data_IF_004442289752
#
_entry.id   IF_004442289752
#
_cell.length_a   1.000
_cell.length_b   1.000
_cell.length_c   1.000
_cell.angle_alpha   90.00
_cell.angle_beta   90.00
_cell.angle_gamma   90.00
#
_symmetry.space_group_name_H-M   'P 1'
#
loop_
_entity.id
_entity.type
_entity.pdbx_description
1 polymer ?
#
# COMPACT_ATOMS: atom_id res chain seq x y z
N UNK A 1 -51.41 -33.43 -24.51
CA UNK A 1 -52.82 -32.46 -23.92
C UNK A 1 -52.51 -32.09 -22.36
N UNK A 2 -52.53 -30.55 -22.70
CA UNK A 2 -53.00 -29.13 -21.58
C UNK A 2 -53.91 -29.50 -20.34
N UNK A 3 -53.85 -28.45 -19.75
CA UNK A 3 -53.41 -27.06 -19.82
C UNK A 3 -53.31 -26.41 -18.50
N UNK A 4 -52.43 -24.80 -18.90
CA UNK A 4 -52.21 -24.10 -17.72
C UNK A 4 -53.63 -23.73 -16.54
N UNK A 5 -53.71 -23.04 -15.74
CA UNK A 5 -54.13 -21.77 -15.29
C UNK A 5 -53.68 -21.58 -13.75
N UNK A 6 -53.12 -20.45 -14.08
CA UNK A 6 -52.81 -19.48 -12.79
C UNK A 6 -54.10 -18.77 -11.61
N UNK A 7 -53.95 -18.61 -10.50
CA UNK A 7 -54.22 -18.11 -9.67
C UNK A 7 -53.98 -17.13 -9.31
N UNK A 8 -54.29 -15.70 -9.78
CA UNK A 8 -54.02 -14.20 -9.36
C UNK A 8 -54.45 -13.99 -8.40
N UNK A 9 -53.70 -13.11 -7.29
CA UNK A 9 -54.51 -12.17 -6.11
C UNK A 9 -54.11 -10.78 -6.35
N UNK A 10 -55.10 -9.96 -5.95
CA UNK A 10 -54.62 -8.02 -6.59
C UNK A 10 -54.52 -7.38 -4.88
N UNK A 11 -54.09 -6.86 -5.36
CA UNK A 11 -54.10 -5.67 -3.98
C UNK A 11 -53.14 -4.42 -4.33
N UNK A 12 -52.75 -3.33 -3.59
CA UNK A 12 -53.47 -1.80 -5.04
C UNK A 12 -52.06 -1.09 -4.81
N UNK A 13 -52.17 0.07 -6.01
CA UNK A 13 -51.05 1.23 -6.14
C UNK A 13 -52.31 2.05 -5.31
N UNK A 14 -51.07 3.16 -5.21
CA UNK A 14 -51.76 4.17 -4.83
C UNK A 14 -50.84 5.05 -3.38
N UNK A 15 -50.03 5.66 -3.71
CA UNK A 15 -49.27 7.18 -4.48
C UNK A 15 -48.14 7.67 -4.00
N UNK A 16 -47.36 8.67 -4.66
CA UNK A 16 -46.04 9.41 -4.67
C UNK A 16 -46.62 10.55 -3.85
N UNK A 17 -45.85 10.60 -2.98
CA UNK A 17 -45.20 11.87 -1.85
C UNK A 17 -44.13 12.69 -1.94
N UNK A 18 -43.62 13.29 -2.63
CA UNK A 18 -42.66 14.42 -1.66
C UNK A 18 -41.28 13.89 -1.43
N UNK A 19 -40.33 14.14 -2.11
CA UNK A 19 -39.11 14.30 -1.32
C UNK A 19 -38.87 15.72 -0.04
N UNK A 20 -38.17 15.52 0.81
CA UNK A 20 -37.44 16.71 1.55
C UNK A 20 -35.95 16.54 1.43
N UNK A 21 -35.41 17.54 0.58
CA UNK A 21 -33.52 17.48 0.38
C UNK A 21 -32.99 17.77 1.58
N UNK A 22 -32.13 16.72 2.14
CA UNK A 22 -31.56 17.81 2.98
C UNK A 22 -29.89 17.46 2.50
N UNK A 23 -29.09 18.45 1.87
CA UNK A 23 -27.96 18.45 1.59
C UNK A 23 -27.02 17.74 2.48
N UNK A 24 -25.37 17.79 2.30
CA UNK A 24 -24.36 17.26 2.72
C UNK A 24 -23.66 17.93 4.11
N UNK A 25 -24.06 17.55 4.79
CA UNK A 25 -23.77 17.92 6.61
C UNK A 25 -23.45 16.56 7.09
N UNK A 26 -22.07 16.44 7.37
CA UNK A 26 -21.89 16.37 8.62
C UNK A 26 -22.15 14.33 9.10
N UNK A 27 -21.15 13.63 8.67
CA UNK A 27 -21.07 12.06 8.92
C UNK A 27 -19.15 12.17 9.35
N UNK A 28 -18.91 12.93 9.86
CA UNK A 28 -17.48 12.96 10.77
C UNK A 28 -17.80 13.04 12.16
N UNK A 29 -18.08 12.12 12.90
CA UNK A 29 -17.97 11.79 14.20
C UNK A 29 -17.85 10.16 14.87
N UNK A 30 -17.52 9.35 14.33
CA UNK A 30 -17.72 8.00 14.82
C UNK A 30 -16.28 7.44 15.77
N UNK A 31 -15.80 8.01 16.12
CA UNK A 31 -14.34 7.69 16.29
C UNK A 31 -13.98 8.76 18.06
N UNK A 32 -14.91 8.49 18.62
CA UNK A 32 -15.51 9.20 20.21
C UNK A 32 -14.33 8.36 21.19
N UNK A 33 -12.86 8.26 21.38
CA UNK A 33 -12.94 7.34 22.58
C UNK A 33 -13.18 7.93 23.68
N UNK A 34 -14.19 7.16 24.45
CA UNK A 34 -14.57 7.25 25.36
C UNK A 34 -13.51 7.37 26.55
N UNK A 35 -12.96 7.79 27.34
CA UNK A 35 -11.89 8.13 28.33
C UNK A 35 -12.75 7.94 29.65
N UNK A 36 -12.91 6.71 30.02
CA UNK A 36 -13.08 6.86 31.84
C UNK A 36 -12.25 7.67 32.64
N UNK A 37 -12.96 8.54 33.43
CA UNK A 37 -12.02 9.58 34.65
C UNK A 37 -11.86 8.59 35.66
N UNK A 38 -10.52 8.59 36.26
CA UNK A 38 -10.23 7.95 37.54
C UNK A 38 -9.74 9.21 38.43
N UNK A 39 -10.38 9.02 39.64
CA UNK A 39 -9.80 9.95 40.56
C UNK A 39 -8.32 10.17 41.16
N UNK A 40 -8.08 11.47 41.16
CA UNK A 40 -6.80 12.00 41.78
C UNK A 40 -6.87 12.07 43.29
N UNK A 41 -5.96 11.38 43.57
CA UNK A 41 -5.08 11.33 44.96
C UNK A 41 -3.57 12.02 45.25
N UNK A 42 -3.88 13.32 45.43
CA UNK A 42 -2.28 13.93 45.74
C UNK A 42 -2.05 13.25 46.90
N UNK A 43 -0.34 13.12 46.57
CA UNK A 43 0.57 12.94 47.59
C UNK A 43 1.82 13.65 47.30
N UNK A 44 2.10 14.85 47.84
CA UNK A 44 3.73 15.29 47.24
C UNK A 44 4.85 15.14 48.09
N UNK A 45 5.94 14.74 47.60
CA UNK A 45 6.94 15.53 47.46
C UNK A 45 8.79 14.55 47.36
N UNK A 46 8.83 15.69 46.49
CA UNK A 46 10.74 15.40 46.36
C UNK A 46 11.06 14.58 45.66
N UNK A 47 11.35 14.96 44.21
CA UNK A 47 12.94 14.41 43.22
C UNK A 47 13.10 15.26 42.13
N UNK A 48 14.24 15.94 42.47
CA UNK A 48 15.19 16.54 41.40
C UNK A 48 14.44 16.99 40.05
N UNK A 49 14.39 17.75 39.19
CA UNK A 49 13.89 18.63 38.22
C UNK A 49 15.70 18.12 37.47
N UNK A 50 15.42 16.80 36.57
CA UNK A 50 16.30 17.33 35.43
C UNK A 50 16.30 15.87 34.49
N UNK A 51 15.21 15.39 34.57
CA UNK A 51 14.89 14.67 33.31
C UNK A 51 14.58 15.04 31.95
N UNK A 52 15.09 15.52 31.57
CA UNK A 52 14.57 16.07 30.10
C UNK A 52 14.08 14.80 29.73
N UNK A 53 12.98 14.42 29.99
CA UNK A 53 12.01 13.40 28.97
C UNK A 53 12.24 13.85 27.81
N UNK A 54 13.06 13.71 26.69
CA UNK A 54 12.87 13.94 25.52
C UNK A 54 12.01 13.45 24.95
N UNK A 55 10.62 14.16 24.86
CA UNK A 55 9.48 13.29 23.86
C UNK A 55 10.23 13.02 22.73
N UNK A 56 10.01 11.60 21.79
CA UNK A 56 10.56 11.48 20.69
C UNK A 56 9.95 12.64 20.02
N UNK A 57 10.71 13.27 19.50
CA UNK A 57 9.80 14.34 18.49
C UNK A 57 9.44 13.34 17.47
N UNK A 58 8.60 13.49 17.13
CA UNK A 58 7.63 12.82 15.75
C UNK A 58 7.79 13.42 14.58
N UNK A 59 9.20 13.52 14.47
CA UNK A 59 9.57 14.57 13.11
C UNK A 59 9.12 13.96 11.76
N UNK A 60 8.40 14.50 10.65
CA UNK A 60 8.35 13.57 9.67
C UNK A 60 9.43 13.45 9.21
N UNK A 61 9.91 11.63 8.63
CA UNK A 61 10.95 11.49 8.17
C UNK A 61 11.21 12.05 6.45
N UNK A 62 12.11 12.30 5.90
CA UNK A 62 12.23 12.63 4.54
C UNK A 62 11.85 11.67 3.57
N UNK A 63 11.15 12.37 2.34
CA UNK A 63 10.15 11.49 1.71
C UNK A 63 11.92 10.75 0.68
N UNK A 64 11.31 9.88 0.24
CA UNK A 64 12.15 8.67 -0.06
C UNK A 64 12.11 8.87 -1.61
N UNK A 65 13.05 8.91 -2.31
CA UNK A 65 13.14 8.70 -3.68
C UNK A 65 12.27 7.49 -4.64
N UNK A 66 11.43 7.63 -5.38
CA UNK A 66 10.81 5.93 -6.32
C UNK A 66 11.88 5.48 -7.12
N UNK A 67 13.12 5.85 -7.50
CA UNK A 67 14.16 5.54 -7.99
C UNK A 67 14.41 3.94 -7.48
N UNK A 68 14.68 3.21 -8.53
CA UNK A 68 14.65 1.65 -8.56
C UNK A 68 15.74 1.43 -9.24
N UNK A 69 16.51 0.46 -9.13
CA UNK A 69 17.99 -0.17 -9.70
C UNK A 69 17.96 -1.28 -9.43
N UNK A 70 17.89 -2.32 -9.98
CA UNK A 70 17.98 -4.13 -9.77
C UNK A 70 19.06 -4.11 -9.25
N UNK A 71 19.10 -4.82 -8.03
CA UNK A 71 20.57 -5.48 -7.70
C UNK A 71 21.31 -6.66 -8.72
N UNK A 72 22.61 -7.18 -9.26
CA UNK A 72 23.21 -7.94 -10.08
C UNK A 72 22.70 -9.10 -8.92
N UNK A 73 22.54 -9.11 -7.59
CA UNK A 73 22.27 -10.63 -7.23
C UNK A 73 20.73 -10.70 -6.91
N UNK A 74 20.02 -10.27 -7.88
CA UNK A 74 18.40 -10.49 -7.51
C UNK A 74 17.59 -11.22 -6.90
N UNK A 75 18.28 -12.55 -8.12
CA UNK A 75 17.71 -13.98 -8.06
C UNK A 75 17.85 -14.54 -6.71
N UNK A 76 19.32 -14.50 -6.81
CA UNK A 76 19.40 -15.11 -5.34
C UNK A 76 18.99 -15.00 -3.66
N UNK A 77 18.92 -13.37 -3.98
CA UNK A 77 18.15 -12.84 -2.98
C UNK A 77 16.76 -13.09 -2.73
N UNK A 78 16.24 -13.28 -3.81
CA UNK A 78 14.84 -13.57 -4.05
C UNK A 78 14.48 -15.27 -3.42
N UNK A 79 15.24 -15.85 -4.45
CA UNK A 79 15.46 -17.37 -3.94
C UNK A 79 15.78 -17.94 -2.47
N UNK A 80 16.93 -17.41 -1.73
CA UNK A 80 16.65 -17.10 -0.45
C UNK A 80 15.45 -16.89 0.19
N UNK A 81 15.22 -15.58 0.03
CA UNK A 81 13.62 -15.30 0.91
C UNK A 81 11.93 -16.30 0.30
N UNK A 82 11.89 -16.42 -0.29
CA UNK A 82 11.47 -17.53 -1.16
C UNK A 82 11.65 -19.39 -0.49
N UNK A 83 12.43 -19.70 -0.60
CA UNK A 83 12.83 -20.62 0.49
C UNK A 83 12.91 -20.35 2.30
N UNK A 84 13.02 -19.10 2.39
CA UNK A 84 13.05 -18.97 4.03
C UNK A 84 10.93 -19.00 4.44
N UNK A 85 10.75 -18.10 3.30
CA UNK A 85 9.21 -17.90 3.50
C UNK A 85 8.30 -19.31 3.20
N UNK A 86 8.30 -20.04 2.49
CA UNK A 86 7.63 -21.51 1.84
C UNK A 86 8.14 -22.67 2.57
N UNK A 87 9.55 -22.62 2.97
CA UNK A 87 10.37 -23.72 3.14
C UNK A 87 11.16 -24.46 2.28
N UNK A 88 11.82 -25.66 3.23
CA UNK A 88 12.96 -26.15 2.36
C UNK A 88 12.38 -27.20 1.49
N UNK A 89 10.86 -27.28 1.83
CA UNK A 89 10.29 -28.81 0.85
C UNK A 89 9.48 -28.09 -0.86
N UNK A 90 10.65 -26.68 -1.17
CA UNK A 90 10.18 -27.04 -2.90
C UNK A 90 10.76 -27.07 -4.12
N UNK A 91 10.65 -27.44 -4.69
CA UNK A 91 10.68 -27.84 -6.23
C UNK A 91 12.08 -27.09 -6.40
N UNK A 92 13.00 -27.69 -7.43
CA UNK A 92 14.14 -26.85 -7.99
C UNK A 92 14.24 -25.72 -8.62
N UNK A 93 12.49 -25.52 -8.94
CA UNK A 93 12.31 -24.32 -9.97
C UNK A 93 11.30 -23.69 -8.79
N UNK A 94 11.83 -22.98 -8.31
CA UNK A 94 11.66 -22.11 -7.23
C UNK A 94 11.10 -21.08 -7.97
N UNK A 95 11.00 -20.67 -9.04
CA UNK A 95 10.48 -19.64 -9.92
C UNK A 95 8.98 -19.65 -9.86
N UNK A 96 8.27 -21.13 -10.41
CA UNK A 96 6.93 -21.59 -10.34
C UNK A 96 6.21 -21.51 -9.42
N UNK A 97 7.01 -21.39 -8.21
CA UNK A 97 6.39 -21.32 -7.06
C UNK A 97 5.10 -20.54 -6.62
N UNK A 98 3.71 -21.36 -6.37
CA UNK A 98 2.44 -20.68 -6.64
C UNK A 98 2.36 -19.54 -5.36
N UNK A 99 2.18 -18.43 -5.35
CA UNK A 99 1.93 -17.39 -4.14
C UNK A 99 0.30 -17.22 -3.88
N UNK A 100 -0.36 -18.47 -3.96
CA UNK A 100 -1.76 -18.87 -3.66
C UNK A 100 -2.23 -18.19 -1.68
N UNK A 101 -1.33 -18.50 -1.27
CA UNK A 101 -1.39 -17.57 0.50
C UNK A 101 -1.16 -16.58 0.58
N UNK A 102 -2.16 -15.64 1.05
CA UNK A 102 -2.21 -14.54 0.93
C UNK A 102 -0.67 -14.07 2.08
N UNK A 103 -0.76 -14.91 3.02
CA UNK A 103 0.22 -14.55 4.01
C UNK A 103 1.59 -14.86 4.16
N UNK A 104 1.79 -15.44 3.60
CA UNK A 104 2.76 -16.31 2.71
C UNK A 104 3.47 -14.75 1.70
N UNK A 105 2.24 -14.56 0.98
CA UNK A 105 3.17 -13.71 0.12
C UNK A 105 3.18 -12.47 0.53
N UNK A 106 2.11 -11.95 1.56
CA UNK A 106 2.05 -10.73 2.05
C UNK A 106 3.85 -11.21 2.63
N UNK A 107 3.92 -11.69 3.40
CA UNK A 107 5.58 -11.87 3.79
C UNK A 107 6.41 -11.83 3.05
N UNK A 108 6.83 -12.55 2.35
CA UNK A 108 7.57 -12.16 1.05
C UNK A 108 7.64 -10.73 0.29
N UNK A 109 6.71 -9.94 -0.25
CA UNK A 109 6.62 -8.97 -0.45
C UNK A 109 7.04 -7.77 0.31
N UNK A 110 6.96 -8.40 1.52
CA UNK A 110 6.55 -7.11 2.45
C UNK A 110 8.16 -7.35 3.22
N UNK A 111 8.78 -8.35 2.83
CA UNK A 111 10.28 -8.13 2.85
C UNK A 111 11.21 -7.71 1.94
N UNK A 112 10.74 -7.94 0.82
CA UNK A 112 11.37 -7.31 -0.58
C UNK A 112 11.11 -5.97 -0.59
N UNK A 113 10.50 -5.51 -0.43
CA UNK A 113 9.72 -3.59 -0.45
C UNK A 113 10.94 -2.88 0.68
N UNK A 114 10.89 -3.72 1.64
CA UNK A 114 11.78 -2.90 3.05
C UNK A 114 13.63 -3.37 2.60
N UNK A 115 13.95 -4.23 1.83
CA UNK A 115 14.87 -4.43 1.64
C UNK A 115 15.61 -4.02 0.29
N UNK A 116 14.78 -3.78 -0.67
CA UNK A 116 14.72 -3.56 -1.52
C UNK A 116 14.77 -1.69 -2.02
N UNK A 117 14.20 -1.15 -0.72
CA UNK A 117 13.37 0.10 -0.61
C UNK A 117 12.36 0.10 -2.16
N UNK A 118 11.84 -0.89 -2.55
CA UNK A 118 11.18 -0.80 -3.69
C UNK A 118 9.63 -2.00 -3.63
N UNK A 119 8.51 -1.28 -3.26
CA UNK A 119 7.44 -1.48 -3.01
C UNK A 119 6.35 -2.33 -4.06
N UNK A 120 5.50 -3.10 -4.10
CA UNK A 120 4.87 -3.89 -5.32
C UNK A 120 3.40 -2.53 -5.31
N UNK A 121 2.94 -1.82 -5.99
CA UNK A 121 1.94 -1.61 -6.34
C UNK A 121 0.43 -2.00 -6.17
N UNK A 122 -0.03 -1.54 -5.61
CA UNK A 122 -1.68 -2.50 -5.40
C UNK A 122 -2.44 -2.98 -6.54
N UNK A 123 -2.30 -2.18 -7.84
CA UNK A 123 -2.53 -2.46 -9.28
C UNK A 123 -2.31 -3.56 -9.85
N UNK A 124 -1.08 -4.14 -9.47
CA UNK A 124 -0.16 -4.74 -9.93
C UNK A 124 0.04 -6.25 -8.88
N UNK A 125 -0.81 -6.17 -7.67
CA UNK A 125 -0.56 -7.55 -6.73
C UNK A 125 -1.29 -8.30 -7.26
N UNK A 126 -2.36 -8.34 -8.08
CA UNK A 126 -3.31 -9.81 -8.69
C UNK A 126 -1.80 -10.00 -9.32
N UNK A 127 -1.23 -9.61 -10.07
CA UNK A 127 -0.42 -10.48 -11.41
C UNK A 127 0.74 -10.55 -10.83
N UNK A 128 1.12 -10.98 -9.59
CA UNK A 128 2.02 -11.59 -8.57
C UNK A 128 1.53 -12.84 -8.16
N UNK A 129 1.49 -13.64 -8.88
CA UNK A 129 1.09 -15.42 -8.88
C UNK A 129 2.25 -16.12 -8.63
N UNK A 130 3.05 -16.10 -8.99
CA UNK A 130 3.94 -16.76 -8.56
C UNK A 130 5.41 -16.28 -8.54
N UNK A 131 6.41 -16.66 -7.92
CA UNK A 131 8.04 -16.24 -7.79
C UNK A 131 8.61 -15.47 -9.17
N UNK A 132 8.59 -16.05 -10.21
CA UNK A 132 8.73 -15.83 -11.57
C UNK A 132 8.19 -14.18 -12.01
N UNK A 133 6.79 -14.04 -11.40
CA UNK A 133 6.16 -12.67 -11.92
C UNK A 133 6.87 -11.40 -10.96
N UNK A 134 7.30 -11.91 -9.72
CA UNK A 134 7.60 -11.11 -8.77
C UNK A 134 9.25 -10.55 -9.10
N UNK A 135 9.81 -11.82 -9.71
CA UNK A 135 11.50 -11.68 -10.59
C UNK A 135 10.81 -10.56 -11.32
N UNK A 136 10.25 -10.79 -12.22
CA UNK A 136 9.87 -9.76 -13.54
C UNK A 136 9.96 -8.54 -13.01
N UNK A 137 8.87 -8.48 -12.04
CA UNK A 137 8.52 -7.45 -11.78
C UNK A 137 10.17 -6.22 -11.13
N UNK A 138 10.73 -6.61 -10.34
CA UNK A 138 11.85 -6.62 -9.98
C UNK A 138 13.25 -6.61 -10.93
N UNK A 139 13.12 -6.99 -11.56
CA UNK A 139 14.30 -6.69 -13.15
C UNK A 139 13.93 -5.81 -13.71
N UNK A 140 13.19 -5.02 -13.54
CA UNK A 140 12.50 -3.94 -14.26
C UNK A 140 12.91 -2.39 -13.58
N UNK A 141 14.17 -1.27 -13.63
CA UNK A 141 14.73 -0.46 -13.45
C UNK A 141 13.16 0.94 -13.72
N UNK A 142 13.42 1.83 -12.39
CA UNK A 142 12.41 3.01 -12.50
C UNK A 142 13.41 3.98 -12.09
N UNK A 143 13.01 5.20 -12.96
CA UNK A 143 13.30 6.49 -12.77
C UNK A 143 12.69 7.36 -12.42
N UNK A 144 13.30 8.16 -11.44
CA UNK A 144 12.18 9.54 -10.25
C UNK A 144 12.20 10.71 -10.97
N UNK A 145 12.96 10.69 -12.46
CA UNK A 145 13.62 12.19 -13.05
C UNK A 145 12.60 12.80 -13.55
N UNK A 146 12.35 14.01 -13.75
CA UNK A 146 11.25 14.63 -14.74
C UNK A 146 11.70 14.77 -15.91
N UNK A 147 11.04 14.94 -17.42
CA UNK A 147 11.21 14.74 -18.44
C UNK A 147 11.98 15.76 -18.79
N UNK A 148 12.30 16.82 -18.29
CA UNK A 148 13.01 18.17 -18.14
C UNK A 148 14.95 17.42 -17.60
N UNK A 149 14.40 17.12 -16.43
CA UNK A 149 16.07 16.46 -16.50
C UNK A 149 16.72 15.11 -17.31
N UNK A 150 15.73 14.37 -17.35
CA UNK A 150 16.33 12.97 -18.78
C UNK A 150 16.59 13.90 -19.87
N UNK A 151 16.00 15.22 -20.10
CA UNK A 151 16.56 16.16 -21.51
C UNK A 151 17.66 16.50 -21.15
N UNK A 152 18.07 17.42 -19.92
CA UNK A 152 19.70 17.93 -19.68
C UNK A 152 20.41 16.85 -19.57
N UNK A 153 20.32 15.90 -18.87
CA UNK A 153 21.36 14.75 -18.78
C UNK A 153 21.96 14.21 -20.22
N UNK A 154 20.63 14.71 -21.56
CA UNK A 154 21.10 13.61 -23.04
C UNK A 154 22.21 14.84 -23.37
N UNK A 155 22.91 13.95 -24.23
CA UNK A 155 23.57 14.92 -25.21
C UNK A 155 22.74 15.77 -26.04
N UNK A 156 22.57 17.11 -25.83
CA UNK A 156 21.81 18.15 -26.26
C UNK A 156 22.66 18.79 -27.38
N UNK A 157 22.27 19.16 -28.81
CA UNK A 157 23.12 19.13 -30.06
C UNK A 157 23.70 20.88 -29.36
N UNK A 158 25.16 21.08 -29.56
CA UNK A 158 25.38 22.35 -29.24
C UNK A 158 24.41 24.20 -29.54
N UNK A 159 23.78 23.92 -30.56
CA UNK A 159 22.65 25.52 -30.85
C UNK A 159 21.03 24.61 -30.49
N UNK A 160 21.19 24.27 -29.30
CA UNK A 160 20.00 24.05 -28.30
C UNK A 160 19.80 24.28 -26.92
N UNK A 161 19.81 25.18 -26.52
CA UNK A 161 19.32 25.61 -24.98
C UNK A 161 18.09 25.96 -24.04
N UNK A 162 17.81 25.35 -23.53
CA UNK A 162 16.65 24.60 -23.02
C UNK A 162 16.73 25.79 -21.32
N UNK A 163 15.78 26.55 -21.33
CA UNK A 163 15.55 27.12 -19.99
C UNK A 163 14.59 26.63 -19.31
N UNK A 164 14.41 25.88 -18.24
CA UNK A 164 13.35 25.59 -17.01
C UNK A 164 12.86 27.07 -16.38
N UNK A 165 11.56 27.84 -16.94
CA UNK A 165 10.65 28.40 -15.62
C UNK A 165 9.81 28.10 -15.34
N UNK A 166 9.54 28.47 -13.74
CA UNK A 166 8.45 27.75 -13.20
C UNK A 166 7.33 28.58 -12.84
#
# INVERSE_FOLDING_TARGET
MAAVRALRAAGPALRAAGRPGLGPAGLRAFWGVRRKEEKEVEVEAGISEKEERSKPSLLCPPPRSRSYLPPQDLQGRLESHVREVFGSSLPQDWEQTPLQENRLKFRLLARLAVELGHAVPNSQLHLMRCARDVLGFYRTPIKDVTKFDELVAAELPPNLKIIWKQ
#
